data_IF_792792255217
#
_entry.id   IF_792792255217
#
_cell.length_a   1.000
_cell.length_b   1.000
_cell.length_c   1.000
_cell.angle_alpha   90.00
_cell.angle_beta   90.00
_cell.angle_gamma   90.00
#
_symmetry.space_group_name_H-M   'P 1'
#
loop_
_entity.id
_entity.type
_entity.pdbx_description
1 polymer ?
#
# COMPACT_ATOMS: atom_id res chain seq x y z
N UNK A 1 -26.86 0.36 -15.45
CA UNK A 1 -26.01 -0.99 -16.02
C UNK A 1 -25.02 -1.40 -15.51
N UNK A 2 -24.66 -2.28 -14.90
CA UNK A 2 -23.22 -2.81 -14.51
C UNK A 2 -22.42 -3.21 -15.78
N UNK A 3 -21.03 -2.26 -15.42
CA UNK A 3 -20.01 -2.63 -16.27
C UNK A 3 -19.70 -3.51 -16.95
N UNK A 4 -20.37 -4.31 -17.86
CA UNK A 4 -19.96 -5.90 -17.80
C UNK A 4 -19.11 -6.05 -19.35
N UNK A 5 -17.64 -6.34 -18.28
CA UNK A 5 -16.94 -6.90 -19.42
C UNK A 5 -16.89 -8.06 -20.23
N UNK A 6 -16.82 -7.91 -21.20
CA UNK A 6 -16.83 -9.15 -22.36
C UNK A 6 -15.45 -9.52 -23.02
N UNK A 7 -15.42 -10.81 -22.98
CA UNK A 7 -13.67 -11.32 -23.24
C UNK A 7 -13.77 -12.04 -24.75
N UNK A 8 -13.24 -11.28 -25.31
CA UNK A 8 -12.67 -11.41 -26.93
C UNK A 8 -11.83 -12.72 -27.38
N UNK A 9 -11.47 -13.72 -28.05
CA UNK A 9 -10.55 -14.50 -28.32
C UNK A 9 -10.35 -13.68 -29.67
N UNK A 10 -9.37 -13.58 -29.16
CA UNK A 10 -8.58 -13.30 -31.09
C UNK A 10 -7.30 -14.87 -31.17
N UNK A 11 -7.77 -15.15 -32.74
CA UNK A 11 -6.33 -16.04 -32.58
C UNK A 11 -5.68 -15.00 -33.98
N UNK A 12 -4.28 -15.85 -32.98
CA UNK A 12 -2.72 -15.07 -33.68
C UNK A 12 -1.51 -16.32 -33.85
N UNK A 13 -0.99 -16.36 -34.66
CA UNK A 13 -0.17 -17.21 -34.65
C UNK A 13 1.27 -17.05 -33.59
N UNK A 14 1.98 -18.35 -33.04
CA UNK A 14 3.05 -18.35 -32.46
C UNK A 14 4.13 -17.26 -32.57
N UNK A 15 4.46 -17.06 -33.66
CA UNK A 15 4.96 -15.83 -34.18
C UNK A 15 4.84 -14.66 -33.38
N UNK A 16 3.48 -14.26 -34.06
CA UNK A 16 3.02 -12.94 -33.62
C UNK A 16 2.72 -12.96 -32.22
N UNK A 17 2.06 -13.45 -31.69
CA UNK A 17 2.43 -13.68 -29.74
C UNK A 17 3.74 -13.22 -29.07
N UNK A 18 4.32 -13.69 -29.49
CA UNK A 18 5.98 -13.67 -29.01
C UNK A 18 6.50 -12.43 -29.75
N UNK A 19 6.28 -11.94 -30.41
CA UNK A 19 6.42 -10.54 -30.51
C UNK A 19 5.99 -9.68 -29.85
N UNK A 20 4.58 -9.68 -29.69
CA UNK A 20 3.79 -8.44 -28.70
C UNK A 20 4.28 -9.20 -27.30
N UNK A 21 4.58 -9.80 -26.91
CA UNK A 21 5.21 -10.51 -25.21
C UNK A 21 6.58 -9.69 -25.21
N UNK A 22 7.91 -9.99 -26.46
CA UNK A 22 9.13 -8.85 -26.06
C UNK A 22 8.90 -7.66 -25.96
N UNK A 23 7.67 -6.94 -26.99
CA UNK A 23 7.48 -5.63 -26.53
C UNK A 23 7.32 -5.26 -25.25
N UNK A 24 6.32 -6.06 -24.83
CA UNK A 24 5.55 -5.91 -23.24
C UNK A 24 7.10 -5.70 -22.10
N UNK A 25 8.17 -7.07 -22.07
CA UNK A 25 9.22 -6.92 -22.15
C UNK A 25 10.46 -6.05 -21.94
N UNK A 26 10.32 -5.68 -23.05
CA UNK A 26 10.93 -4.29 -23.71
C UNK A 26 10.77 -3.24 -23.08
N UNK A 27 9.53 -2.56 -23.46
CA UNK A 27 9.04 -1.23 -22.97
C UNK A 27 8.08 -0.93 -21.81
N UNK A 28 7.82 -2.16 -20.80
CA UNK A 28 7.31 -2.16 -19.63
C UNK A 28 5.62 -0.89 -19.39
N UNK A 29 5.44 -0.39 -20.74
CA UNK A 29 4.16 -0.01 -20.82
C UNK A 29 3.24 -0.51 -20.62
N UNK A 30 3.01 -1.57 -20.74
CA UNK A 30 1.77 -1.94 -20.19
C UNK A 30 1.99 -3.20 -19.39
N UNK A 31 1.24 -4.05 -18.43
CA UNK A 31 1.04 -4.79 -17.76
C UNK A 31 0.33 -6.07 -18.26
N UNK A 32 0.08 -6.56 -19.01
CA UNK A 32 -0.53 -6.98 -20.33
C UNK A 32 -0.78 -7.02 -21.61
N UNK A 33 -0.80 -7.90 -21.98
CA UNK A 33 -1.25 -8.44 -23.66
C UNK A 33 -2.66 -8.00 -24.02
N UNK A 34 -4.03 -7.95 -23.26
CA UNK A 34 -4.85 -7.37 -23.09
C UNK A 34 -5.20 -6.11 -22.86
N UNK A 35 -4.74 -5.13 -22.19
CA UNK A 35 -4.21 -3.52 -22.08
C UNK A 35 -3.52 -3.25 -23.46
N UNK A 36 -2.66 -3.95 -23.54
CA UNK A 36 -1.61 -3.27 -25.19
C UNK A 36 -3.03 -3.54 -25.93
N UNK A 37 -3.42 -4.41 -26.36
CA UNK A 37 -4.78 -4.68 -27.26
C UNK A 37 -5.98 -4.11 -27.01
N UNK A 38 -6.07 -3.19 -25.71
CA UNK A 38 -7.34 -2.68 -25.78
C UNK A 38 -6.59 -1.27 -26.19
N UNK A 39 -5.62 -0.39 -25.63
CA UNK A 39 -5.09 1.02 -26.02
C UNK A 39 -5.30 1.25 -27.38
N UNK A 40 -3.98 0.22 -28.02
CA UNK A 40 -4.13 0.26 -29.97
C UNK A 40 -5.36 -0.15 -30.53
N UNK A 41 -6.43 -0.73 -30.03
CA UNK A 41 -7.53 -0.72 -30.47
C UNK A 41 -8.53 0.60 -30.37
N UNK A 42 -8.62 1.20 -29.22
CA UNK A 42 -9.12 2.46 -28.65
C UNK A 42 -8.39 3.38 -29.82
N UNK A 43 -7.23 3.68 -29.85
CA UNK A 43 -6.44 4.85 -30.85
C UNK A 43 -6.74 4.55 -32.21
N UNK A 44 -6.91 3.51 -32.55
CA UNK A 44 -7.51 2.96 -33.82
C UNK A 44 -8.36 3.18 -34.15
N UNK A 45 -9.44 2.91 -33.14
CA UNK A 45 -10.94 3.14 -33.65
C UNK A 45 -11.37 5.09 -33.22
N UNK A 46 -11.00 5.37 -32.26
CA UNK A 46 -10.70 7.06 -32.06
C UNK A 46 -10.28 7.97 -33.52
N UNK A 47 -9.03 7.19 -34.00
CA UNK A 47 -8.24 7.80 -35.25
C UNK A 47 -8.89 7.51 -36.77
N UNK A 48 -10.13 6.60 -36.53
CA UNK A 48 -10.54 6.64 -37.94
C UNK A 48 -12.15 7.02 -37.51
N UNK A 49 -12.16 7.30 -36.58
CA UNK A 49 -14.01 8.21 -36.22
C UNK A 49 -13.62 9.66 -36.24
N UNK A 50 -12.45 9.87 -36.09
CA UNK A 50 -11.75 11.45 -36.81
C UNK A 50 -11.64 11.47 -37.69
N UNK A 51 -11.56 10.45 -38.68
CA UNK A 51 -11.92 10.85 -40.56
C UNK A 51 -12.21 11.44 -41.22
N UNK A 52 -12.27 12.96 -40.69
CA UNK A 52 -12.49 14.39 -41.70
C UNK A 52 -13.44 15.39 -40.44
N UNK A 53 -12.46 16.17 -39.80
CA UNK A 53 -12.44 17.74 -39.27
C UNK A 53 -11.66 17.85 -38.02
N UNK A 54 -10.87 18.79 -38.40
CA UNK A 54 -10.09 19.46 -37.62
C UNK A 54 -10.03 19.00 -35.58
N UNK A 55 -8.98 18.56 -35.87
CA UNK A 55 -9.05 18.34 -34.25
C UNK A 55 -9.12 19.70 -33.14
N UNK A 56 -10.39 20.32 -32.77
CA UNK A 56 -10.70 20.72 -31.10
C UNK A 56 -10.68 19.63 -30.27
N UNK A 57 -9.28 19.27 -29.68
CA UNK A 57 -9.52 18.24 -28.38
C UNK A 57 -10.60 18.97 -27.18
N UNK A 58 -11.35 18.38 -27.70
CA UNK A 58 -12.82 18.48 -26.42
C UNK A 58 -12.24 18.51 -25.26
N UNK A 59 -13.04 19.55 -24.22
CA UNK A 59 -12.18 19.61 -23.31
C UNK A 59 -13.34 18.21 -21.98
N UNK A 60 -14.50 18.26 -22.23
CA UNK A 60 -15.21 17.09 -22.17
C UNK A 60 -14.64 15.78 -22.57
N UNK A 61 -14.13 15.68 -23.36
CA UNK A 61 -13.48 14.34 -23.80
C UNK A 61 -12.55 13.52 -22.89
N UNK A 62 -11.39 14.82 -22.44
CA UNK A 62 -10.30 14.39 -21.72
C UNK A 62 -10.87 14.36 -20.45
N UNK A 63 -11.76 15.16 -19.94
CA UNK A 63 -12.87 15.53 -18.73
C UNK A 63 -13.10 13.50 -18.48
N UNK A 64 -13.87 13.10 -19.33
CA UNK A 64 -14.64 11.72 -19.23
C UNK A 64 -13.63 10.82 -19.26
N UNK A 65 -12.88 10.96 -20.26
CA UNK A 65 -11.25 9.65 -19.42
C UNK A 65 -10.55 9.78 -18.80
N UNK A 66 -10.38 10.99 -18.40
CA UNK A 66 -10.31 11.26 -16.63
C UNK A 66 -10.93 10.42 -15.85
N UNK A 67 -12.20 10.54 -15.85
CA UNK A 67 -13.72 10.55 -14.92
C UNK A 67 -13.02 8.51 -14.90
N UNK A 68 -13.28 8.12 -16.25
CA UNK A 68 -13.27 6.90 -16.13
C UNK A 68 -12.00 6.23 -15.90
N UNK A 69 -11.05 6.20 -16.19
CA UNK A 69 -9.47 6.11 -15.50
C UNK A 69 -9.72 6.47 -14.25
N UNK A 70 -9.89 7.41 -13.10
CA UNK A 70 -10.56 7.35 -11.77
C UNK A 70 -11.23 6.57 -11.21
N UNK A 71 -12.61 5.96 -12.19
CA UNK A 71 -13.28 4.75 -11.82
C UNK A 71 -13.12 3.74 -11.33
N UNK A 72 -11.95 3.47 -12.55
CA UNK A 72 -11.31 2.12 -12.83
C UNK A 72 -10.09 1.46 -11.52
N UNK A 73 -9.70 2.82 -10.81
CA UNK A 73 -8.72 2.90 -10.33
C UNK A 73 -9.45 3.32 -8.46
N UNK A 74 -10.78 4.05 -8.80
CA UNK A 74 -11.34 3.41 -7.14
C UNK A 74 -12.02 2.59 -6.89
N UNK A 75 -12.83 1.22 -7.85
CA UNK A 75 -13.15 0.36 -8.09
C UNK A 75 -11.61 -1.13 -7.89
N UNK A 76 -10.77 -0.46 -7.76
CA UNK A 76 -9.43 -1.36 -7.78
C UNK A 76 -9.18 -1.24 -6.04
N UNK A 77 -9.06 0.00 -5.53
CA UNK A 77 -8.93 0.39 -4.31
C UNK A 77 -10.64 0.08 -3.50
N UNK A 78 -11.71 0.36 -3.69
CA UNK A 78 -12.32 -0.60 -2.66
C UNK A 78 -12.43 -1.93 -2.93
N UNK A 79 -12.06 -3.08 -3.78
CA UNK A 79 -11.87 -4.14 -4.15
C UNK A 79 -10.78 -4.46 -2.80
N UNK A 80 -9.37 -3.88 -3.16
CA UNK A 80 -8.38 -4.06 -1.99
C UNK A 80 -8.47 -3.74 -0.54
N UNK A 81 -9.59 -2.48 -0.65
CA UNK A 81 -10.20 -2.61 1.03
C UNK A 81 -11.51 -3.95 1.40
N UNK A 82 -11.96 -4.39 0.55
CA UNK A 82 -12.77 -5.56 0.76
C UNK A 82 -11.96 -6.69 0.74
N UNK A 83 -10.33 -6.92 0.09
CA UNK A 83 -9.96 -7.60 0.32
C UNK A 83 -9.22 -7.61 1.57
N UNK A 84 -8.33 -6.93 1.80
CA UNK A 84 -7.62 -6.54 2.81
C UNK A 84 -8.54 -6.25 4.64
N UNK A 85 -10.15 -5.97 4.56
CA UNK A 85 -11.04 -6.33 5.39
C UNK A 85 -11.01 -7.68 5.82
N UNK A 86 -11.51 -9.03 4.47
CA UNK A 86 -11.71 -10.34 4.76
C UNK A 86 -10.61 -10.69 5.10
N UNK A 87 -9.03 -9.83 4.68
CA UNK A 87 -8.01 -10.66 5.25
C UNK A 87 -8.14 -10.42 6.96
N UNK A 88 -8.48 -9.38 7.10
CA UNK A 88 -8.16 -8.94 8.72
C UNK A 88 -9.71 -9.45 9.23
N UNK A 89 -10.43 -10.17 8.57
CA UNK A 89 -11.40 -10.57 9.24
C UNK A 89 -11.13 -12.67 9.56
N UNK A 90 -10.92 -12.91 8.62
CA UNK A 90 -10.07 -14.41 8.57
C UNK A 90 -9.13 -14.52 9.10
N UNK A 91 -8.02 -13.57 9.92
CA UNK A 91 -7.22 -13.48 10.86
C UNK A 91 -7.55 -13.04 12.01
N UNK A 92 -8.74 -13.30 12.67
CA UNK A 92 -9.06 -13.16 14.22
C UNK A 92 -8.65 -14.10 14.87
N UNK A 93 -7.47 -13.86 15.45
CA UNK A 93 -7.22 -14.55 16.68
C UNK A 93 -7.62 -13.93 17.64
N UNK A 94 -8.63 -13.77 18.99
CA UNK A 94 -9.53 -13.75 19.83
C UNK A 94 -9.10 -12.11 20.12
N UNK A 95 -10.32 -11.17 20.01
CA UNK A 95 -10.11 -9.70 19.83
C UNK A 95 -9.56 -9.42 21.43
N UNK A 96 -9.90 -10.10 22.44
CA UNK A 96 -9.30 -9.72 24.02
C UNK A 96 -8.24 -9.86 24.08
N UNK A 97 -7.21 -10.49 23.05
CA UNK A 97 -5.78 -10.63 23.12
C UNK A 97 -5.54 -9.38 22.14
N UNK A 98 -5.64 -8.75 21.35
CA UNK A 98 -5.79 -7.48 20.28
C UNK A 98 -5.56 -6.05 21.93
N UNK A 99 -6.74 -6.35 22.09
CA UNK A 99 -6.81 -5.19 23.44
C UNK A 99 -5.74 -4.82 24.07
N UNK A 100 -5.43 -6.29 25.07
CA UNK A 100 -4.93 -6.53 26.01
C UNK A 100 -3.19 -6.11 25.08
N UNK A 101 -2.95 -6.33 24.22
CA UNK A 101 -1.53 -6.26 23.58
C UNK A 101 -1.39 -4.54 22.98
N UNK A 102 -2.76 -3.84 22.87
CA UNK A 102 -2.41 -2.76 22.40
C UNK A 102 -2.30 -1.70 23.61
N UNK A 103 -2.82 -2.08 24.87
CA UNK A 103 -2.58 -1.71 26.00
C UNK A 103 -0.90 -1.74 26.30
N UNK A 104 -0.33 -2.98 26.43
CA UNK A 104 1.07 -3.32 26.59
C UNK A 104 2.14 -2.75 26.18
N UNK A 105 1.77 -2.69 24.95
CA UNK A 105 2.49 -1.87 23.69
C UNK A 105 2.41 -0.53 23.90
N UNK A 106 1.47 0.40 24.24
CA UNK A 106 1.11 1.63 24.34
C UNK A 106 1.87 1.88 25.56
N UNK A 107 1.70 1.42 26.78
CA UNK A 107 3.19 1.88 28.15
C UNK A 107 4.37 2.09 27.57
N UNK A 108 4.52 0.91 26.41
CA UNK A 108 6.38 0.88 26.33
C UNK A 108 6.42 1.65 25.14
N UNK A 109 5.64 2.12 24.58
CA UNK A 109 6.40 3.12 23.07
C UNK A 109 7.29 4.28 23.82
N UNK A 110 8.19 5.04 23.24
CA UNK A 110 9.26 5.71 23.49
C UNK A 110 8.47 6.93 23.34
N UNK A 111 8.82 7.76 24.73
CA UNK A 111 7.69 8.82 24.67
C UNK A 111 9.15 9.78 24.67
N UNK A 112 9.09 10.91 23.22
CA UNK A 112 9.20 11.92 22.42
C UNK A 112 8.32 13.43 22.37
N UNK A 113 8.79 14.59 22.12
CA UNK A 113 8.00 15.15 21.71
C UNK A 113 7.61 15.62 20.36
N UNK A 114 8.27 14.67 19.43
CA UNK A 114 7.93 14.98 17.84
C UNK A 114 8.47 13.45 17.41
N UNK A 115 8.60 13.04 16.19
CA UNK A 115 9.12 12.19 15.38
C UNK A 115 10.10 12.23 15.04
N UNK A 116 10.60 13.79 15.14
CA UNK A 116 12.10 13.97 14.83
C UNK A 116 13.28 13.08 15.65
N UNK A 117 12.64 13.14 16.58
CA UNK A 117 13.59 12.49 17.84
C UNK A 117 14.09 10.92 17.30
N UNK A 118 13.72 10.21 16.32
CA UNK A 118 14.05 9.09 15.88
C UNK A 118 15.48 8.87 15.43
N UNK A 119 16.26 7.95 15.86
CA UNK A 119 17.81 8.09 15.32
C UNK A 119 17.11 7.23 13.91
N UNK A 120 18.36 7.73 13.12
CA UNK A 120 18.02 6.71 11.29
C UNK A 120 17.54 5.61 11.58
N UNK A 121 16.62 4.80 10.89
CA UNK A 121 16.17 3.48 11.01
C UNK A 121 17.72 2.54 10.60
N UNK A 122 18.48 3.32 9.64
CA UNK A 122 19.72 2.27 9.43
C UNK A 122 20.75 2.00 10.42
N UNK A 123 20.92 3.39 11.02
CA UNK A 123 21.87 3.27 11.90
C UNK A 123 21.36 2.40 13.27
N UNK A 124 20.36 2.40 13.50
CA UNK A 124 19.81 1.60 14.98
C UNK A 124 20.00 -0.18 14.44
N UNK A 125 19.43 -0.65 13.44
CA UNK A 125 19.45 -1.68 13.11
C UNK A 125 20.94 -2.23 12.45
N UNK A 126 22.12 -1.36 12.50
CA UNK A 126 23.73 -1.65 12.37
C UNK A 126 24.04 -1.98 14.00
N UNK A 127 23.94 -1.32 15.09
CA UNK A 127 23.48 -1.29 16.29
C UNK A 127 23.06 -2.13 17.22
N UNK A 128 21.80 -3.04 16.01
CA UNK A 128 21.19 -3.62 16.75
C UNK A 128 22.22 -5.47 16.01
N UNK A 129 22.74 -4.92 15.02
CA UNK A 129 23.35 -6.31 14.46
C UNK A 129 24.76 -6.70 15.55
N UNK A 130 25.19 -5.81 16.16
CA UNK A 130 26.48 -5.87 17.05
C UNK A 130 25.94 -6.24 18.52
N UNK A 131 24.76 -6.98 18.86
CA UNK A 131 24.44 -8.00 19.89
C UNK A 131 24.38 -6.91 21.20
N UNK A 132 24.78 -6.06 21.58
CA UNK A 132 24.56 -5.17 22.84
C UNK A 132 23.24 -4.63 23.03
N UNK A 133 22.09 -5.02 22.35
CA UNK A 133 20.51 -3.84 22.53
C UNK A 133 19.58 -4.98 23.05
N UNK A 134 19.03 -4.90 23.98
CA UNK A 134 18.34 -4.95 24.77
C UNK A 134 17.19 -5.47 23.74
N UNK A 135 16.07 -6.26 24.12
CA UNK A 135 15.44 -6.73 22.70
C UNK A 135 14.27 -5.79 22.98
N UNK A 136 13.29 -5.13 24.13
CA UNK A 136 12.55 -4.08 24.37
C UNK A 136 13.60 -2.54 24.02
N UNK A 137 14.77 -2.29 24.37
CA UNK A 137 15.79 -0.91 23.68
C UNK A 137 15.47 -1.18 22.58
N UNK A 138 15.93 -2.03 21.49
CA UNK A 138 15.24 -2.04 19.85
C UNK A 138 14.22 -1.87 19.96
N UNK A 139 13.27 -2.61 20.07
CA UNK A 139 11.76 -2.14 19.80
C UNK A 139 11.54 -0.72 20.60
N UNK A 140 12.16 -0.06 21.07
CA UNK A 140 11.74 1.45 21.42
C UNK A 140 12.81 2.42 20.64
N UNK A 141 13.92 2.27 20.21
CA UNK A 141 14.86 2.91 19.69
C UNK A 141 14.41 2.69 17.88
N UNK A 142 13.88 1.41 17.37
CA UNK A 142 13.13 1.24 15.95
C UNK A 142 11.68 1.64 16.02
N UNK A 143 11.08 1.52 16.90
CA UNK A 143 9.51 1.41 16.88
C UNK A 143 8.81 0.88 15.85
N UNK A 144 9.06 -0.07 15.10
CA UNK A 144 8.33 -0.67 14.21
C UNK A 144 7.40 -1.67 14.65
N UNK A 145 6.46 -2.02 13.47
CA UNK A 145 6.13 -3.41 13.87
C UNK A 145 6.23 -4.68 13.68
N UNK A 146 7.74 -4.43 12.81
CA UNK A 146 8.33 -5.86 13.05
C UNK A 146 9.60 -6.09 14.31
N UNK A 147 9.93 -4.60 15.03
CA UNK A 147 10.47 -4.48 15.98
C UNK A 147 9.38 -5.24 17.26
N UNK A 148 8.53 -4.55 17.33
CA UNK A 148 7.21 -4.61 18.45
C UNK A 148 6.98 -6.01 18.57
N UNK A 149 6.85 -6.26 17.08
CA UNK A 149 6.45 -8.46 16.77
C UNK A 149 7.57 -9.14 17.54
N UNK A 150 8.49 -8.83 16.79
CA UNK A 150 9.74 -9.64 17.86
C UNK A 150 9.74 -9.76 18.97
N UNK A 151 9.28 -7.99 19.74
CA UNK A 151 9.95 -8.32 21.33
C UNK A 151 8.69 -8.45 21.95
N UNK A 152 6.98 -8.69 21.35
CA UNK A 152 6.28 -9.37 22.66
C UNK A 152 5.67 -10.57 21.65
N UNK A 153 6.62 -11.38 20.82
CA UNK A 153 6.60 -12.17 20.28
C UNK A 153 5.01 -12.69 19.85
N UNK A 154 4.29 -12.00 19.06
CA UNK A 154 3.03 -12.34 18.41
C UNK A 154 3.88 -11.81 16.88
N UNK A 155 3.10 -12.39 16.09
CA UNK A 155 2.77 -12.06 14.43
C UNK A 155 2.47 -10.77 14.13
N UNK A 156 2.98 -10.23 13.27
CA UNK A 156 2.85 -8.85 12.72
C UNK A 156 2.01 -8.44 12.34
N UNK A 157 0.75 -9.09 11.90
CA UNK A 157 -0.35 -8.90 11.79
C UNK A 157 -1.07 -8.08 12.79
N UNK A 158 -0.80 -9.07 13.91
CA UNK A 158 -1.68 -9.36 15.36
C UNK A 158 -1.11 -7.36 16.04
N UNK A 159 0.61 -7.44 16.10
CA UNK A 159 1.34 -6.18 16.09
C UNK A 159 0.69 -5.20 15.51
N UNK A 160 0.50 -5.08 14.30
CA UNK A 160 0.28 -4.00 13.45
C UNK A 160 -1.32 -3.10 13.90
N UNK A 161 -1.85 -4.02 14.26
CA UNK A 161 -3.56 -4.43 14.51
C UNK A 161 -3.42 -3.52 16.01
N UNK A 162 -2.55 -3.97 16.96
CA UNK A 162 -2.54 -3.94 17.93
C UNK A 162 -1.94 -2.18 18.04
N UNK A 163 -0.84 -2.08 17.22
CA UNK A 163 -0.18 -0.71 17.07
C UNK A 163 -1.22 0.19 16.77
N UNK A 164 -2.24 0.40 15.69
CA UNK A 164 -3.03 0.76 15.63
C UNK A 164 -4.11 1.57 16.29
N UNK A 165 -5.02 0.17 16.92
CA UNK A 165 -5.73 0.67 17.87
C UNK A 165 -4.88 0.93 18.77
N UNK A 166 -4.00 1.32 19.13
CA UNK A 166 -3.41 1.82 20.58
C UNK A 166 -3.46 3.49 20.09
N UNK A 167 -3.03 3.43 18.73
CA UNK A 167 -2.97 5.29 18.15
C UNK A 167 -4.30 5.64 18.19
N UNK A 168 -5.54 4.51 18.02
CA UNK A 168 -7.00 5.35 18.11
C UNK A 168 -7.47 5.48 19.29
N UNK A 169 -7.01 5.06 20.71
CA UNK A 169 -7.53 4.54 21.96
C UNK A 169 -6.91 5.98 22.66
N UNK A 170 -5.44 5.64 22.50
CA UNK A 170 -5.32 6.79 23.15
C UNK A 170 -4.51 8.14 22.18
N UNK A 171 -4.96 9.32 22.85
CA UNK A 171 -4.42 10.46 21.95
C UNK A 171 -3.02 10.57 21.93
N UNK A 172 -2.44 10.61 22.88
CA UNK A 172 -0.95 10.94 22.87
C UNK A 172 -0.22 9.43 22.43
N UNK A 173 -0.38 8.75 21.86
CA UNK A 173 0.28 7.66 20.80
C UNK A 173 0.03 8.47 19.51
N UNK A 174 1.58 9.01 18.40
CA UNK A 174 1.74 9.10 17.15
C UNK A 174 2.30 8.31 16.22
N UNK A 175 2.29 8.29 15.45
CA UNK A 175 3.18 7.72 14.43
C UNK A 175 3.78 8.80 13.38
N UNK A 176 4.82 8.47 12.80
CA UNK A 176 5.84 9.10 11.52
C UNK A 176 5.98 7.70 10.66
N UNK A 177 5.83 8.73 9.34
CA UNK A 177 6.72 7.75 8.40
C UNK A 177 7.93 7.87 8.10
N UNK A 178 8.80 6.37 8.26
CA UNK A 178 10.17 6.47 7.90
C UNK A 178 10.54 6.33 6.42
N UNK A 179 11.13 7.05 5.46
CA UNK A 179 11.60 6.72 4.60
C UNK A 179 12.44 5.93 4.54
N UNK A 180 13.62 5.88 5.29
CA UNK A 180 14.42 4.90 5.13
C UNK A 180 14.49 3.28 5.40
N UNK A 181 13.08 3.59 6.09
CA UNK A 181 12.45 1.67 6.31
C UNK A 181 11.74 1.71 5.77
N UNK A 182 11.14 2.43 4.82
CA UNK A 182 9.32 2.46 4.14
C UNK A 182 8.61 2.07 5.23
N UNK A 183 8.37 2.26 6.22
CA UNK A 183 7.48 2.00 7.76
C UNK A 183 7.27 2.69 8.73
N UNK A 184 5.98 2.25 9.28
CA UNK A 184 5.73 3.63 10.10
C UNK A 184 6.27 3.11 12.12
N UNK A 185 6.75 4.44 12.31
CA UNK A 185 7.26 4.52 13.58
C UNK A 185 6.16 5.15 14.47
N UNK A 186 6.07 4.11 15.60
CA UNK A 186 5.34 4.57 16.55
C UNK A 186 5.60 5.38 17.51
N UNK A 187 4.98 6.39 18.29
CA UNK A 187 5.49 7.05 19.99
C UNK A 187 4.11 7.23 20.75
N UNK A 188 4.85 7.95 21.78
CA UNK A 188 3.91 8.84 22.77
C UNK A 188 4.50 10.29 22.75
N UNK A 189 3.38 11.13 22.96
CA UNK A 189 3.98 12.90 22.92
C UNK A 189 3.38 12.52 24.68
N UNK A 190 5.11 13.31 25.01
CA UNK A 190 4.96 13.60 26.68
C UNK A 190 4.11 14.81 26.34
N UNK A 191 2.01 14.76 27.24
CA UNK A 191 1.69 15.51 27.73
C UNK A 191 2.25 16.75 28.46
N UNK A 192 2.20 17.89 27.61
CA UNK A 192 2.89 19.08 28.35
C UNK A 192 1.81 19.63 29.08
N UNK A 193 2.72 19.22 30.68
CA UNK A 193 2.12 19.85 31.47
C UNK A 193 1.20 21.05 31.64
#
# INVERSE_FOLDING_TARGET
MPNRTERIMVRMTPRKKEKFEEYLEETGEYPSLSQLLRASANEKVEGRMRGGEGASIDAEEVTNAVEIAIGDVTERLERIEQEVARVDTAVQPDEEDIDTLADDIAVQLPVMDSGDGFKPGNDVLREATHGDVDGIDYARDISTVGAWSDYVDADANKTRRALSRAASWYPDVKWVHDDDLGERRYFRISEAE
#
